data_IF_954047905045
#
_entry.id   IF_954047905045
#
_cell.length_a   1.000
_cell.length_b   1.000
_cell.length_c   1.000
_cell.angle_alpha   90.00
_cell.angle_beta   90.00
_cell.angle_gamma   90.00
#
_symmetry.space_group_name_H-M   'P 1'
#
loop_
_entity.id
_entity.type
_entity.pdbx_description
1 polymer ?
#
# COMPACT_ATOMS: atom_id res chain seq x y z
N UNK A 1 7.21 -26.55 -23.28
CA UNK A 1 7.58 -25.40 -24.01
C UNK A 1 6.76 -24.28 -23.16
N UNK A 2 6.57 -23.69 -22.65
CA UNK A 2 6.20 -22.17 -21.59
C UNK A 2 6.64 -21.47 -23.04
N UNK A 3 5.73 -20.39 -23.43
CA UNK A 3 5.56 -19.35 -24.60
C UNK A 3 5.71 -18.16 -23.51
N UNK A 4 6.83 -17.29 -24.28
CA UNK A 4 7.22 -16.33 -23.51
C UNK A 4 6.28 -14.88 -23.53
N UNK A 5 6.01 -14.75 -21.95
CA UNK A 5 4.92 -14.05 -22.21
C UNK A 5 5.38 -12.24 -22.68
N UNK A 6 4.76 -11.89 -23.52
CA UNK A 6 5.09 -10.75 -24.26
C UNK A 6 5.22 -9.38 -22.97
N UNK A 7 6.55 -9.26 -23.14
CA UNK A 7 6.96 -7.99 -22.33
C UNK A 7 5.83 -7.07 -22.34
N UNK A 8 5.25 -6.33 -21.48
CA UNK A 8 3.93 -4.90 -21.66
C UNK A 8 5.62 -3.69 -22.24
N UNK A 9 5.37 -3.22 -23.11
CA UNK A 9 6.17 -2.15 -23.66
C UNK A 9 5.40 -1.01 -23.45
N UNK A 10 6.70 -0.12 -22.97
CA UNK A 10 6.13 1.49 -22.65
C UNK A 10 5.25 1.39 -21.22
N UNK A 11 4.05 2.57 -21.66
CA UNK A 11 3.23 2.86 -20.55
C UNK A 11 2.60 1.99 -19.48
N UNK A 12 2.74 0.48 -20.18
CA UNK A 12 1.74 -0.67 -19.68
C UNK A 12 2.48 -1.05 -18.10
N UNK A 13 4.25 -1.00 -18.21
CA UNK A 13 4.76 -1.12 -17.17
C UNK A 13 4.30 -0.11 -15.49
N UNK A 14 3.83 0.55 -16.22
CA UNK A 14 3.83 2.01 -14.92
C UNK A 14 2.22 1.75 -14.40
N UNK A 15 1.25 0.91 -15.29
CA UNK A 15 0.25 0.80 -14.82
C UNK A 15 0.04 -0.03 -13.68
N UNK A 16 0.31 -1.35 -12.98
CA UNK A 16 0.73 -1.66 -12.13
C UNK A 16 1.46 -0.85 -10.90
N UNK A 17 2.25 -0.39 -10.96
CA UNK A 17 2.70 1.03 -10.10
C UNK A 17 1.32 1.90 -9.56
N UNK A 18 0.66 2.63 -10.54
CA UNK A 18 -0.69 3.56 -10.40
C UNK A 18 -1.23 2.65 -9.76
N UNK A 19 -1.60 1.49 -10.11
CA UNK A 19 -2.58 0.85 -9.41
C UNK A 19 -2.58 1.04 -7.91
N UNK A 20 -1.17 0.57 -7.28
CA UNK A 20 -0.35 0.48 -6.11
C UNK A 20 -0.61 1.53 -5.30
N UNK A 21 -0.28 2.93 -6.28
CA UNK A 21 -0.20 4.30 -5.78
C UNK A 21 -2.06 4.42 -5.22
N UNK A 22 -2.53 4.19 -6.17
CA UNK A 22 -4.49 4.37 -5.67
C UNK A 22 -4.66 3.34 -4.54
N UNK A 23 -4.41 2.49 -4.63
CA UNK A 23 -4.97 1.71 -3.78
C UNK A 23 -3.93 1.92 -2.27
N UNK A 24 -3.12 2.87 -2.43
CA UNK A 24 -2.11 3.56 -1.41
C UNK A 24 -2.56 4.42 -0.21
N UNK A 25 -3.16 4.79 -0.93
CA UNK A 25 -3.69 6.87 -0.63
C UNK A 25 -5.28 6.38 -0.52
N UNK A 26 -6.06 6.37 0.89
CA UNK A 26 -7.18 6.09 1.13
C UNK A 26 -7.71 7.58 1.36
N UNK A 27 -9.23 7.43 1.36
CA UNK A 27 -9.87 8.46 2.45
C UNK A 27 -9.51 9.17 3.58
N UNK A 28 -9.08 8.28 4.50
CA UNK A 28 -8.41 8.17 5.74
C UNK A 28 -7.34 8.74 5.73
N UNK A 29 -6.46 8.63 4.83
CA UNK A 29 -4.86 9.61 4.44
C UNK A 29 -5.83 11.27 4.04
N UNK A 30 -6.57 11.36 3.60
CA UNK A 30 -6.92 13.03 3.15
C UNK A 30 -7.63 12.98 4.44
N UNK A 31 -8.55 12.65 5.17
CA UNK A 31 -9.26 13.27 6.58
C UNK A 31 -7.76 13.57 7.47
N UNK A 32 -6.91 12.82 7.38
CA UNK A 32 -6.03 12.75 8.89
C UNK A 32 -4.62 14.03 8.06
N UNK A 33 -4.86 14.14 7.05
CA UNK A 33 -3.74 15.18 6.21
C UNK A 33 -4.39 16.40 6.68
N UNK A 34 -6.06 16.46 6.20
CA UNK A 34 -6.57 17.83 6.04
C UNK A 34 -6.57 17.67 7.63
N UNK A 35 -6.64 17.36 8.66
CA UNK A 35 -7.00 17.71 10.49
C UNK A 35 -5.53 17.95 10.57
N UNK A 36 -4.42 17.50 10.48
CA UNK A 36 -2.82 17.94 10.77
C UNK A 36 -2.49 18.68 9.83
N UNK A 37 -2.74 19.27 8.39
CA UNK A 37 -2.65 20.51 7.80
C UNK A 37 -3.51 21.86 8.84
N UNK A 38 -4.67 21.13 9.50
CA UNK A 38 -5.34 22.62 10.42
C UNK A 38 -5.18 22.11 11.25
N UNK A 39 -4.24 21.76 11.77
CA UNK A 39 -3.58 21.67 13.32
C UNK A 39 -2.09 22.42 13.42
N UNK A 40 -1.15 21.78 12.52
CA UNK A 40 -0.05 22.24 12.09
C UNK A 40 0.47 22.91 11.12
N UNK A 41 -0.54 23.76 10.33
CA UNK A 41 -0.19 23.97 9.37
C UNK A 41 1.01 23.44 8.38
N UNK A 42 1.93 23.97 7.68
CA UNK A 42 3.04 23.01 6.75
C UNK A 42 4.37 22.76 7.61
N UNK A 43 4.49 22.44 9.13
CA UNK A 43 5.41 22.41 9.63
C UNK A 43 5.53 20.98 9.65
N UNK A 44 4.48 20.22 9.15
CA UNK A 44 4.47 18.82 8.60
C UNK A 44 5.57 18.09 7.56
N UNK A 45 5.64 19.23 6.52
CA UNK A 45 5.96 19.01 5.55
C UNK A 45 7.27 18.23 5.01
N UNK A 46 8.10 17.97 6.05
CA UNK A 46 9.27 17.38 5.77
C UNK A 46 9.12 15.73 6.56
N UNK A 47 8.00 15.63 7.37
CA UNK A 47 7.39 14.51 7.73
C UNK A 47 7.34 13.45 6.53
N UNK A 48 6.48 13.91 5.48
CA UNK A 48 5.99 13.61 4.14
C UNK A 48 7.01 13.12 2.94
N UNK A 49 8.27 13.82 3.01
CA UNK A 49 9.49 14.04 2.29
C UNK A 49 10.13 12.54 3.37
N UNK A 50 10.46 12.60 4.92
CA UNK A 50 11.01 11.27 5.25
C UNK A 50 10.52 9.96 5.51
N UNK A 51 8.69 10.14 5.28
CA UNK A 51 7.67 9.35 4.99
C UNK A 51 8.21 8.63 3.26
N UNK A 52 8.16 9.61 2.54
CA UNK A 52 8.41 9.19 1.09
C UNK A 52 9.67 8.44 0.65
N UNK A 53 10.86 9.10 1.46
CA UNK A 53 12.16 8.45 1.55
C UNK A 53 12.32 6.83 2.14
N UNK A 54 11.56 6.98 3.91
CA UNK A 54 11.48 5.24 4.08
C UNK A 54 10.79 4.23 3.36
N UNK A 55 9.86 5.25 2.24
CA UNK A 55 8.69 4.19 1.59
C UNK A 55 9.64 3.51 0.55
N UNK A 56 10.27 4.76 -0.04
CA UNK A 56 11.43 4.19 -1.42
C UNK A 56 12.10 3.17 -1.33
N UNK A 57 12.73 3.54 0.35
CA UNK A 57 13.95 2.54 0.72
C UNK A 57 13.32 1.17 0.82
N UNK A 58 12.84 1.35 2.12
CA UNK A 58 11.92 -0.05 2.12
C UNK A 58 11.51 -1.27 0.40
N UNK A 59 10.34 -0.50 -0.34
CA UNK A 59 10.35 -1.08 -1.63
C UNK A 59 11.39 -1.38 -2.50
N UNK A 60 12.37 -0.57 -2.48
CA UNK A 60 13.74 -0.63 -3.69
C UNK A 60 14.45 -2.21 -2.74
N UNK A 61 14.79 -2.41 -1.02
CA UNK A 61 15.01 -3.36 -0.93
C UNK A 61 14.58 -4.73 -0.65
N UNK A 62 13.13 -4.69 -0.60
CA UNK A 62 11.98 -5.81 -0.98
C UNK A 62 12.34 -5.91 -2.77
N UNK A 63 12.36 -5.01 -3.88
CA UNK A 63 12.25 -5.59 -4.82
C UNK A 63 13.68 -5.86 -5.22
N UNK A 64 14.83 -5.17 -4.90
CA UNK A 64 16.17 -5.93 -4.83
C UNK A 64 16.00 -7.79 -4.39
N UNK A 65 15.60 -7.90 -3.50
CA UNK A 65 15.23 -9.08 -2.77
C UNK A 65 14.74 -10.48 -3.26
N UNK A 66 13.40 -9.70 -3.60
CA UNK A 66 12.84 -10.38 -4.94
C UNK A 66 13.32 -11.06 -6.29
N UNK A 67 14.28 -9.58 -6.98
CA UNK A 67 14.89 -10.05 -8.20
C UNK A 67 16.38 -10.99 -7.94
N UNK A 68 16.81 -11.24 -6.55
CA UNK A 68 17.98 -12.32 -6.03
C UNK A 68 17.22 -13.13 -5.98
N UNK A 69 16.52 -13.38 -5.04
CA UNK A 69 15.86 -14.46 -5.02
C UNK A 69 15.15 -15.34 -5.59
N UNK A 70 14.34 -14.87 -7.00
CA UNK A 70 13.50 -14.81 -7.86
C UNK A 70 11.65 -15.57 -7.14
N UNK A 71 12.17 -15.48 -5.48
CA UNK A 71 10.60 -15.97 -5.02
C UNK A 71 10.03 -14.65 -4.36
N UNK A 72 8.65 -14.95 -4.47
CA UNK A 72 7.67 -13.67 -3.83
C UNK A 72 7.48 -13.25 -2.26
N UNK A 73 7.45 -12.06 -1.83
CA UNK A 73 7.81 -11.74 -0.36
C UNK A 73 6.87 -12.61 0.36
N UNK A 74 5.23 -12.67 -0.09
CA UNK A 74 4.45 -13.56 0.61
C UNK A 74 4.64 -15.10 0.50
N UNK A 75 5.26 -15.70 -0.60
CA UNK A 75 5.81 -17.18 -0.12
C UNK A 75 7.18 -17.16 0.22
N UNK A 76 8.31 -16.20 0.71
CA UNK A 76 9.27 -16.19 1.19
C UNK A 76 8.56 -16.06 2.79
N UNK A 77 7.72 -15.41 3.35
CA UNK A 77 6.93 -15.61 4.70
C UNK A 77 6.45 -16.33 4.61
N UNK A 78 5.92 -17.08 3.90
CA UNK A 78 5.41 -18.46 4.29
C UNK A 78 6.64 -19.93 4.24
N UNK A 79 7.47 -19.83 3.92
CA UNK A 79 8.38 -20.60 3.63
C UNK A 79 9.73 -20.24 4.96
N UNK A 80 10.18 -19.00 4.85
CA UNK A 80 11.04 -18.79 5.36
C UNK A 80 10.92 -18.27 6.83
N UNK A 81 9.83 -18.00 7.39
CA UNK A 81 9.26 -17.56 9.35
C UNK A 81 9.00 -18.80 9.55
N UNK A 82 8.68 -18.01 11.20
CA UNK A 82 8.14 -19.67 12.05
C UNK A 82 7.01 -19.60 11.46
N UNK A 83 6.12 -20.81 12.26
CA UNK A 83 4.67 -20.72 11.82
C UNK A 83 3.98 -19.77 12.72
N UNK A 84 4.31 -19.41 13.67
CA UNK A 84 3.84 -18.37 14.47
C UNK A 84 3.52 -17.25 14.33
N UNK A 85 4.84 -16.58 13.20
CA UNK A 85 4.44 -15.40 12.74
C UNK A 85 3.41 -15.31 12.04
N UNK A 86 3.88 -16.17 10.71
CA UNK A 86 2.47 -16.42 9.99
C UNK A 86 1.36 -16.65 10.30
N UNK A 87 0.86 -17.33 11.41
CA UNK A 87 -0.53 -17.12 11.86
C UNK A 87 -0.83 -16.20 12.90
N UNK A 88 -0.09 -15.03 13.45
CA UNK A 88 -0.16 -13.71 13.91
C UNK A 88 -0.32 -12.76 12.99
N UNK A 89 0.90 -13.23 11.86
CA UNK A 89 0.42 -11.03 10.97
C UNK A 89 -0.71 -11.97 10.04
N UNK A 90 -1.29 -13.20 9.83
CA UNK A 90 -2.41 -13.15 9.04
C UNK A 90 -3.96 -13.18 9.89
N UNK A 91 -3.89 -13.37 10.85
CA UNK A 91 -4.86 -12.50 11.77
C UNK A 91 -4.87 -11.24 11.62
N UNK A 92 -3.74 -10.72 11.90
CA UNK A 92 -3.26 -8.91 12.32
C UNK A 92 -4.78 -8.95 10.52
N UNK A 93 -3.72 -9.09 9.71
CA UNK A 93 -4.44 -8.95 8.31
C UNK A 93 -5.77 -9.06 8.00
N UNK A 94 -6.04 -9.86 8.75
CA UNK A 94 -7.35 -10.35 8.84
C UNK A 94 -8.46 -9.33 9.33
N UNK A 95 -8.07 -8.64 10.38
CA UNK A 95 -8.27 -8.00 11.56
C UNK A 95 -7.99 -6.28 10.82
N UNK A 96 -6.70 -6.44 9.89
CA UNK A 96 -7.06 -4.89 9.41
C UNK A 96 -7.46 -4.67 8.60
N UNK A 97 -7.47 -5.72 7.48
CA UNK A 97 -8.27 -5.92 6.21
C UNK A 97 -9.49 -5.12 6.58
N UNK A 98 -10.45 -6.02 7.38
CA UNK A 98 -11.71 -5.47 8.08
C UNK A 98 -11.73 -4.21 8.50
N UNK A 99 -11.12 -3.57 9.05
CA UNK A 99 -11.61 -2.46 9.46
C UNK A 99 -11.04 -1.31 8.25
N UNK A 100 -10.19 -1.45 7.23
CA UNK A 100 -9.70 -0.67 6.65
C UNK A 100 -10.82 -0.98 5.55
N UNK A 101 -11.88 -1.71 4.97
CA UNK A 101 -12.60 -2.09 3.84
C UNK A 101 -13.59 -1.56 4.61
N UNK A 102 -14.19 -1.84 6.33
CA UNK A 102 -14.95 -0.82 6.69
C UNK A 102 -15.25 0.77 6.36
N UNK A 103 -13.61 1.33 6.94
CA UNK A 103 -13.26 2.20 6.84
C UNK A 103 -13.10 3.23 4.76
N UNK A 104 -13.07 2.16 4.21
CA UNK A 104 -13.02 2.84 2.67
C UNK A 104 -14.72 2.60 2.23
N UNK A 105 -15.42 1.84 2.61
CA UNK A 105 -16.79 1.93 2.50
C UNK A 105 -17.23 2.63 3.02
N UNK A 106 -17.25 2.92 4.51
CA UNK A 106 -17.67 4.04 5.39
C UNK A 106 -17.27 5.62 4.36
N UNK A 107 -15.70 6.18 3.78
CA UNK A 107 -15.86 7.10 3.31
C UNK A 107 -16.34 7.49 2.77
N UNK A 108 -16.51 6.10 1.10
CA UNK A 108 -17.34 6.24 0.09
C UNK A 108 -19.01 6.63 0.00
N UNK A 109 -19.42 6.79 1.75
CA UNK A 109 -20.78 7.20 1.71
C UNK A 109 -20.46 8.53 2.03
N UNK A 110 -19.72 8.58 2.98
CA UNK A 110 -19.83 10.84 3.13
C UNK A 110 -19.42 11.47 1.61
N UNK A 111 -18.72 10.47 1.21
CA UNK A 111 -18.26 11.54 -0.14
C UNK A 111 -19.28 11.30 -1.10
N UNK A 112 -20.41 10.12 -0.83
CA UNK A 112 -21.71 10.20 -2.13
C UNK A 112 -22.50 11.37 -1.66
N UNK A 113 -22.65 11.31 0.10
CA UNK A 113 -23.71 12.20 0.41
C UNK A 113 -23.37 13.60 0.47
N UNK A 114 -22.05 13.86 0.37
CA UNK A 114 -21.47 14.91 0.15
C UNK A 114 -21.54 15.62 -0.99
N UNK A 115 -21.97 14.70 -2.09
CA UNK A 115 -22.30 15.18 -3.55
C UNK A 115 -23.31 15.00 -4.10
N UNK A 116 -24.19 14.52 -3.38
CA UNK A 116 -25.57 14.25 -3.49
C UNK A 116 -26.72 14.95 -1.87
N UNK A 117 -26.58 16.01 -1.55
CA UNK A 117 -27.10 16.17 -0.50
C UNK A 117 -28.65 15.88 0.28
#
# INVERSE_FOLDING_TARGET
MSSPAAEPRGLARIGPGILVAATGVGAGDLIAAAVAGRQFGLALLWVVVLGAGCKWLLNEGIARWQLATGESIIAAWATRLPRWVYWYFGAYLMVWGFLVGGALGSACGVALKALWP
#
